data_IF_664608054017
#
_entry.id   IF_664608054017
#
_cell.length_a   1.000
_cell.length_b   1.000
_cell.length_c   1.000
_cell.angle_alpha   90.00
_cell.angle_beta   90.00
_cell.angle_gamma   90.00
#
_symmetry.space_group_name_H-M   'P 1'
#
loop_
_entity.id
_entity.type
_entity.pdbx_description
1 polymer ?
#
# COMPACT_ATOMS: atom_id res chain seq x y z
N UNK A 1 14.63 -15.47 -28.88
CA UNK A 1 15.88 -15.17 -28.94
C UNK A 1 16.33 -15.47 -27.43
N UNK A 2 17.53 -17.02 -26.96
CA UNK A 2 18.21 -16.93 -26.08
C UNK A 2 19.30 -16.40 -25.86
N UNK A 3 19.42 -15.19 -24.60
CA UNK A 3 20.41 -14.58 -24.13
C UNK A 3 21.52 -14.73 -23.97
N UNK A 4 22.32 -14.67 -24.02
CA UNK A 4 23.96 -14.85 -23.80
C UNK A 4 24.10 -15.76 -22.88
N UNK A 5 25.07 -16.87 -22.94
CA UNK A 5 25.46 -17.76 -22.12
C UNK A 5 26.21 -17.17 -21.22
N UNK A 6 26.17 -17.02 -19.38
CA UNK A 6 26.92 -16.73 -18.35
C UNK A 6 27.98 -17.16 -19.00
N UNK A 7 29.08 -15.87 -18.89
CA UNK A 7 30.97 -16.03 -18.70
C UNK A 7 31.81 -17.25 -17.95
N UNK A 8 32.30 -17.92 -18.29
CA UNK A 8 33.25 -18.75 -17.17
C UNK A 8 32.89 -18.24 -15.67
N UNK A 9 33.81 -16.67 -15.42
CA UNK A 9 33.51 -17.06 -14.06
C UNK A 9 32.06 -16.71 -13.33
N UNK A 10 31.04 -16.41 -14.03
CA UNK A 10 29.65 -15.99 -13.43
C UNK A 10 29.09 -18.17 -13.23
N UNK A 11 29.77 -19.36 -13.94
CA UNK A 11 29.07 -20.09 -13.84
C UNK A 11 30.37 -20.82 -12.36
N UNK A 12 31.51 -20.19 -12.47
CA UNK A 12 32.25 -21.02 -11.44
C UNK A 12 31.91 -20.48 -9.81
N UNK A 13 31.51 -19.39 -10.03
CA UNK A 13 30.48 -18.50 -8.40
C UNK A 13 29.24 -19.25 -8.49
N UNK A 14 28.77 -19.68 -8.80
CA UNK A 14 27.86 -21.25 -8.92
C UNK A 14 27.47 -21.89 -9.03
N UNK A 15 28.89 -22.51 -9.19
CA UNK A 15 29.44 -23.78 -8.88
C UNK A 15 29.80 -23.74 -7.28
N UNK A 16 30.62 -22.86 -6.84
CA UNK A 16 30.81 -22.57 -5.07
C UNK A 16 29.55 -22.70 -4.16
N UNK A 17 28.17 -22.43 -5.06
CA UNK A 17 27.21 -22.07 -3.87
C UNK A 17 26.45 -23.45 -4.10
N UNK A 18 26.76 -24.35 -3.39
CA UNK A 18 26.76 -25.74 -2.55
C UNK A 18 26.54 -26.05 -1.70
N UNK A 19 25.93 -25.75 -0.48
CA UNK A 19 26.71 -26.47 0.91
C UNK A 19 26.79 -25.14 2.49
N UNK A 20 25.63 -24.97 3.13
CA UNK A 20 25.66 -24.72 4.36
C UNK A 20 24.60 -23.85 4.29
N UNK A 21 23.54 -24.24 5.71
CA UNK A 21 22.58 -23.41 5.85
C UNK A 21 22.65 -21.95 7.04
N UNK A 22 21.95 -21.33 7.01
CA UNK A 22 21.83 -19.99 8.21
C UNK A 22 20.34 -19.71 8.40
N UNK A 23 20.12 -19.21 9.58
CA UNK A 23 18.87 -18.99 10.31
C UNK A 23 18.53 -17.47 10.24
N UNK A 24 17.16 -16.92 10.01
CA UNK A 24 16.75 -15.59 9.91
C UNK A 24 17.32 -14.70 11.34
N UNK A 25 17.44 -13.07 10.78
CA UNK A 25 17.35 -12.15 11.54
C UNK A 25 16.03 -11.83 12.15
N UNK A 26 16.57 -11.74 13.76
CA UNK A 26 14.96 -11.30 14.33
C UNK A 26 14.79 -9.64 14.02
N UNK A 27 13.53 -9.60 13.91
CA UNK A 27 12.78 -8.06 14.00
C UNK A 27 13.27 -8.04 15.49
N UNK A 28 13.31 -6.56 15.46
CA UNK A 28 12.91 -5.63 16.63
C UNK A 28 11.67 -6.09 17.15
N UNK A 29 11.52 -7.44 18.10
CA UNK A 29 9.99 -7.17 18.89
C UNK A 29 9.51 -6.03 19.67
N UNK A 30 8.59 -6.20 18.83
CA UNK A 30 7.43 -4.98 19.02
C UNK A 30 7.46 -3.48 18.24
N UNK A 31 8.02 -3.52 17.73
CA UNK A 31 8.15 -2.62 16.34
C UNK A 31 7.52 -2.87 15.35
N UNK A 32 6.37 -1.71 14.68
CA UNK A 32 5.48 -1.58 13.21
C UNK A 32 6.23 -0.41 12.49
N UNK A 33 6.30 -0.52 11.23
CA UNK A 33 6.78 0.47 10.34
C UNK A 33 5.60 0.65 9.32
N UNK A 34 5.84 2.18 9.40
CA UNK A 34 4.71 2.79 8.30
C UNK A 34 5.50 3.19 6.99
N UNK A 35 5.18 3.46 5.59
CA UNK A 35 5.67 3.98 4.30
C UNK A 35 5.18 5.20 3.70
N UNK A 36 5.79 5.93 3.22
CA UNK A 36 5.33 6.37 2.50
C UNK A 36 6.36 6.92 0.70
N UNK A 37 5.89 6.73 -0.44
CA UNK A 37 6.57 6.93 -1.53
C UNK A 37 6.18 7.20 -2.26
N UNK A 38 7.17 8.58 -3.01
CA UNK A 38 7.13 9.55 -3.99
C UNK A 38 7.51 8.83 -4.93
N UNK A 39 7.20 8.58 -6.57
CA UNK A 39 7.53 7.63 -7.25
C UNK A 39 8.00 8.89 -8.50
N UNK A 40 9.40 9.24 -9.21
CA UNK A 40 9.44 9.50 -10.22
C UNK A 40 10.07 9.13 -11.52
N UNK A 41 9.93 9.31 -12.52
CA UNK A 41 10.28 8.69 -13.81
C UNK A 41 10.79 9.75 -14.69
N UNK A 42 12.50 9.14 -15.37
CA UNK A 42 13.55 10.47 -15.78
C UNK A 42 13.86 9.32 -16.65
N UNK A 43 13.56 9.87 -18.46
CA UNK A 43 14.02 9.27 -19.68
C UNK A 43 15.68 9.29 -19.67
N UNK A 44 16.04 7.81 -19.83
CA UNK A 44 17.19 7.29 -19.98
C UNK A 44 17.78 8.45 -21.05
N UNK A 45 17.56 9.19 -22.07
CA UNK A 45 18.23 9.69 -23.03
C UNK A 45 18.03 10.98 -23.02
N UNK A 46 17.59 11.68 -21.82
CA UNK A 46 17.70 12.79 -21.22
C UNK A 46 19.14 12.88 -20.07
N UNK A 47 20.33 11.73 -20.13
CA UNK A 47 21.22 11.64 -19.13
C UNK A 47 22.13 11.76 -20.02
N UNK A 48 23.35 12.04 -19.19
CA UNK A 48 24.93 12.02 -19.99
C UNK A 48 25.17 10.71 -20.26
N UNK A 49 25.87 10.57 -21.53
CA UNK A 49 26.12 9.61 -21.68
C UNK A 49 26.98 8.54 -20.64
N UNK A 50 27.73 9.68 -20.40
CA UNK A 50 29.21 9.12 -19.57
C UNK A 50 28.40 8.38 -18.16
N UNK A 51 27.54 8.96 -17.46
CA UNK A 51 26.63 9.02 -16.15
C UNK A 51 26.15 7.85 -16.50
N UNK A 52 25.20 7.60 -17.74
CA UNK A 52 24.42 6.68 -17.87
C UNK A 52 25.25 4.81 -18.00
N UNK A 53 26.58 5.20 -18.82
CA UNK A 53 27.50 3.77 -18.88
C UNK A 53 28.01 3.74 -17.30
N UNK A 54 28.31 4.69 -16.30
CA UNK A 54 28.77 4.23 -15.28
C UNK A 54 27.44 3.65 -13.94
N UNK A 55 26.35 4.16 -14.47
CA UNK A 55 25.14 3.89 -13.72
C UNK A 55 24.96 2.18 -14.00
N UNK A 56 24.87 1.88 -15.47
CA UNK A 56 24.44 0.74 -15.79
C UNK A 56 25.57 -0.46 -15.69
N UNK A 57 26.79 0.30 -15.38
CA UNK A 57 28.07 -1.31 -14.68
C UNK A 57 27.69 -1.52 -13.20
N UNK A 58 27.18 -0.41 -12.69
CA UNK A 58 26.83 0.00 -11.04
C UNK A 58 25.61 -1.03 -11.47
N UNK A 59 24.80 -1.35 -11.98
CA UNK A 59 23.63 -2.12 -12.11
C UNK A 59 23.99 -3.79 -12.32
N UNK A 60 25.39 -3.73 -13.17
CA UNK A 60 25.81 -4.82 -13.11
C UNK A 60 26.35 -5.57 -12.24
N UNK A 61 27.07 -5.24 -11.66
CA UNK A 61 28.17 -5.33 -10.11
C UNK A 61 27.02 -5.55 -9.24
N UNK A 62 25.92 -4.59 -9.33
CA UNK A 62 24.91 -4.87 -7.86
C UNK A 62 23.74 -5.86 -8.21
N UNK A 63 23.81 -5.92 -9.43
CA UNK A 63 22.77 -7.37 -9.78
C UNK A 63 23.35 -8.74 -9.46
N UNK A 64 24.32 -9.14 -9.76
CA UNK A 64 25.82 -10.17 -9.87
C UNK A 64 25.82 -10.12 -8.57
N UNK A 65 26.34 -9.74 -7.47
CA UNK A 65 26.48 -9.58 -6.15
C UNK A 65 24.96 -10.03 -4.84
N UNK A 66 24.31 -9.41 -5.51
CA UNK A 66 22.40 -9.84 -4.90
C UNK A 66 22.20 -11.18 -5.50
N UNK A 67 22.46 -11.37 -6.60
CA UNK A 67 22.25 -13.13 -7.48
C UNK A 67 22.82 -14.23 -6.86
N UNK A 68 24.43 -13.43 -6.70
CA UNK A 68 24.92 -14.48 -5.61
C UNK A 68 24.44 -14.34 -4.44
N UNK A 69 24.19 -13.68 -3.60
CA UNK A 69 23.70 -13.99 -2.09
C UNK A 69 22.23 -14.49 -2.08
N UNK A 70 21.61 -14.36 -3.13
CA UNK A 70 20.05 -14.92 -3.49
C UNK A 70 19.77 -16.37 -3.36
N UNK A 71 20.89 -16.80 -4.54
CA UNK A 71 21.13 -18.47 -4.66
C UNK A 71 21.97 -18.80 -3.53
N UNK A 72 23.07 -18.27 -3.05
CA UNK A 72 23.92 -18.59 -1.56
C UNK A 72 22.89 -19.02 -0.36
N UNK A 73 22.00 -17.77 -0.05
CA UNK A 73 20.77 -18.28 1.04
C UNK A 73 19.73 -18.97 0.41
N UNK A 74 19.53 -19.58 -0.90
CA UNK A 74 18.50 -20.19 -1.19
C UNK A 74 19.34 -21.90 -1.36
N UNK A 75 20.22 -22.44 -1.27
CA UNK A 75 21.04 -22.97 -1.37
C UNK A 75 21.63 -23.93 0.23
N UNK A 76 21.61 -23.02 0.65
CA UNK A 76 22.21 -23.03 2.23
C UNK A 76 23.56 -23.37 1.90
N UNK A 77 24.33 -22.06 1.45
CA UNK A 77 26.03 -21.49 1.20
C UNK A 77 26.64 -20.73 1.98
N UNK A 78 27.34 -20.65 2.81
CA UNK A 78 27.58 -19.89 3.92
C UNK A 78 28.64 -19.31 3.02
N UNK A 79 29.79 -20.00 2.64
CA UNK A 79 30.81 -19.50 1.56
C UNK A 79 30.01 -18.59 0.80
N UNK A 80 29.29 -19.33 -0.01
CA UNK A 80 28.86 -18.04 -1.12
C UNK A 80 28.33 -16.98 -0.40
N UNK A 81 26.87 -17.06 0.44
CA UNK A 81 27.08 -15.73 1.25
C UNK A 81 28.30 -14.96 1.65
N UNK A 82 29.51 -15.58 2.36
CA UNK A 82 30.27 -14.44 2.64
C UNK A 82 31.27 -14.21 1.10
N UNK A 83 31.25 -15.11 0.61
CA UNK A 83 31.98 -14.19 -1.11
C UNK A 83 31.14 -13.31 -1.80
N UNK A 84 29.89 -13.16 -1.35
CA UNK A 84 28.63 -11.87 -1.92
C UNK A 84 29.53 -11.06 -1.25
N UNK A 85 29.61 -11.34 0.37
CA UNK A 85 29.59 -9.68 1.36
C UNK A 85 31.23 -9.34 0.86
N UNK A 86 32.03 -10.35 0.48
CA UNK A 86 33.42 -9.50 0.18
C UNK A 86 33.59 -9.09 -1.36
N UNK A 87 32.49 -9.93 -2.43
CA UNK A 87 32.47 -8.91 -3.48
C UNK A 87 31.66 -8.25 -3.37
N UNK A 88 30.89 -7.61 -2.95
CA UNK A 88 29.89 -6.37 -2.54
C UNK A 88 31.14 -4.96 -1.45
N UNK A 89 32.03 -5.80 -1.08
CA UNK A 89 33.00 -4.74 -0.18
C UNK A 89 33.80 -4.36 -1.53
N UNK A 90 34.63 -5.14 -2.43
CA UNK A 90 35.29 -4.92 -3.35
C UNK A 90 35.04 -3.83 -4.56
N UNK A 91 33.23 -4.21 -5.08
CA UNK A 91 33.65 -3.78 -6.27
C UNK A 91 32.38 -3.03 -6.31
N UNK A 92 31.44 -2.61 -5.03
CA UNK A 92 30.37 -1.74 -4.82
C UNK A 92 30.81 -0.50 -4.19
N UNK A 93 30.66 0.84 -4.27
CA UNK A 93 31.18 2.04 -3.49
C UNK A 93 30.33 1.40 -1.97
N UNK A 94 31.24 2.29 -1.23
CA UNK A 94 30.93 2.31 0.18
C UNK A 94 29.87 2.94 0.61
N UNK A 95 28.75 4.09 0.08
CA UNK A 95 27.83 4.27 0.37
C UNK A 95 26.53 3.35 0.46
N UNK A 96 26.90 2.77 -0.97
CA UNK A 96 25.68 1.45 -1.34
C UNK A 96 26.04 0.27 -0.43
N UNK A 97 27.49 -0.07 0.36
CA UNK A 97 27.34 -1.63 0.66
C UNK A 97 26.75 -1.50 1.70
N UNK A 98 26.31 -0.34 2.43
CA UNK A 98 24.60 -0.29 3.61
C UNK A 98 23.83 -1.43 3.36
N UNK A 99 23.16 -1.12 1.95
CA UNK A 99 22.47 -2.49 1.44
C UNK A 99 23.23 -3.95 1.96
N UNK A 100 24.29 -4.20 2.14
CA UNK A 100 25.23 -5.62 2.21
C UNK A 100 25.64 -5.83 4.00
N UNK A 101 25.37 -4.43 4.51
CA UNK A 101 26.38 -4.72 5.77
C UNK A 101 24.62 -5.15 6.93
N UNK A 102 25.44 -5.68 7.85
CA UNK A 102 24.69 -6.57 9.00
C UNK A 102 24.04 -5.83 9.52
N UNK A 103 23.52 -4.38 9.75
CA UNK A 103 22.44 -3.87 10.44
C UNK A 103 21.65 -3.20 9.38
N UNK A 104 22.28 -2.80 8.02
CA UNK A 104 21.23 -2.78 6.37
C UNK A 104 20.56 -4.41 6.29
N UNK A 105 21.02 -5.35 6.89
CA UNK A 105 20.70 -6.75 6.01
C UNK A 105 19.11 -6.50 6.07
N UNK A 106 18.54 -5.92 6.98
CA UNK A 106 16.63 -5.58 7.45
C UNK A 106 16.19 -5.23 5.47
N UNK A 107 17.15 -4.27 5.02
CA UNK A 107 16.35 -4.20 3.39
C UNK A 107 16.39 -4.59 2.49
N UNK A 108 17.72 -4.85 1.63
CA UNK A 108 17.72 -5.74 0.52
C UNK A 108 17.93 -7.11 0.29
N UNK A 109 18.59 -7.70 1.72
CA UNK A 109 18.15 -9.23 1.56
C UNK A 109 17.01 -9.57 2.35
N UNK A 110 16.24 -8.83 3.11
CA UNK A 110 14.83 -9.25 3.09
C UNK A 110 13.89 -9.10 2.06
N UNK A 111 14.25 -8.26 1.10
CA UNK A 111 13.74 -8.16 -0.22
C UNK A 111 13.92 -8.91 -1.53
N UNK A 112 15.56 -9.51 -1.22
CA UNK A 112 16.03 -10.58 -1.65
C UNK A 112 15.89 -11.73 -1.75
N UNK A 113 15.67 -12.08 -0.65
CA UNK A 113 14.61 -13.27 0.31
C UNK A 113 13.07 -13.40 -0.18
N UNK A 114 12.67 -12.84 -0.41
CA UNK A 114 11.31 -12.35 -0.88
C UNK A 114 10.75 -12.76 -2.16
N UNK A 115 12.23 -12.32 -3.13
CA UNK A 115 12.08 -12.46 -4.63
C UNK A 115 12.06 -13.70 -4.80
N UNK A 116 10.83 -14.17 -5.87
CA UNK A 116 11.09 -15.73 -6.43
C UNK A 116 12.49 -15.75 -7.73
N UNK A 117 12.93 -14.47 -7.64
CA UNK A 117 14.01 -14.26 -9.07
C UNK A 117 14.75 -13.09 -8.68
N UNK A 118 16.19 -12.76 -8.96
CA UNK A 118 17.12 -11.82 -8.54
C UNK A 118 16.48 -11.23 -10.06
N UNK A 119 15.83 -10.94 -10.75
CA UNK A 119 15.91 -9.87 -11.92
C UNK A 119 15.97 -8.99 -11.73
N UNK A 120 15.34 -8.42 -10.44
CA UNK A 120 14.93 -6.78 -10.27
C UNK A 120 15.39 -5.99 -9.13
N UNK A 121 16.78 -6.01 -9.13
CA UNK A 121 17.78 -5.26 -8.53
C UNK A 121 17.33 -3.43 -8.38
N UNK A 122 17.49 -3.66 -6.88
CA UNK A 122 17.36 -2.15 -7.13
C UNK A 122 18.23 -1.31 -6.42
N UNK A 123 19.04 -0.32 -6.55
CA UNK A 123 19.84 0.53 -5.92
C UNK A 123 19.45 1.25 -4.77
N UNK A 124 19.83 0.67 -3.87
CA UNK A 124 19.12 1.77 -2.79
C UNK A 124 20.76 2.51 -1.98
N UNK A 125 20.04 3.78 -1.29
CA UNK A 125 21.11 4.28 -1.11
C UNK A 125 20.37 5.44 0.50
N UNK A 126 20.92 5.64 1.62
CA UNK A 126 20.04 6.51 2.40
C UNK A 126 20.04 8.13 1.76
N UNK A 127 19.34 8.73 1.83
CA UNK A 127 18.64 10.26 1.94
C UNK A 127 19.47 10.81 2.83
N UNK A 128 20.38 11.35 2.80
CA UNK A 128 21.16 12.34 4.29
C UNK A 128 21.33 13.50 3.52
N UNK A 129 21.84 14.25 4.61
CA UNK A 129 22.08 15.74 4.03
C UNK A 129 23.73 15.56 3.64
N UNK A 130 23.71 16.54 2.66
CA UNK A 130 25.32 16.15 2.29
C UNK A 130 26.71 16.27 2.62
N UNK A 131 26.49 16.66 4.07
CA UNK A 131 27.86 16.77 4.85
C UNK A 131 28.06 15.66 5.72
N UNK A 132 27.00 14.21 5.91
CA UNK A 132 26.98 13.38 6.42
C UNK A 132 28.25 12.26 5.70
N UNK A 133 29.11 11.40 6.41
CA UNK A 133 30.26 11.34 6.32
C UNK A 133 29.74 9.94 5.20
N UNK A 134 29.17 9.51 5.14
CA UNK A 134 28.13 7.97 4.34
C UNK A 134 27.32 8.64 3.40
N UNK A 135 27.61 10.04 3.04
CA UNK A 135 26.49 10.58 2.38
C UNK A 135 26.82 10.05 0.38
N UNK A 136 25.86 9.17 0.11
CA UNK A 136 25.60 8.62 -1.03
C UNK A 136 24.67 9.38 -2.06
N UNK A 137 23.55 9.73 -1.24
CA UNK A 137 22.76 10.64 -2.42
C UNK A 137 21.84 11.59 -0.68
N UNK A 138 21.51 12.75 -1.63
CA UNK A 138 21.73 13.99 -1.15
C UNK A 138 20.33 14.79 -1.99
N UNK A 139 19.82 15.97 -1.45
CA UNK A 139 18.88 16.83 -1.81
C UNK A 139 20.19 18.14 -1.91
N UNK A 140 20.40 18.94 -3.14
CA UNK A 140 20.71 20.26 -3.18
C UNK A 140 20.04 21.36 -3.80
N UNK A 141 19.15 21.95 -3.57
CA UNK A 141 18.38 23.19 -4.22
C UNK A 141 17.06 22.38 -4.40
N UNK A 142 16.97 22.12 -5.75
CA UNK A 142 15.89 21.21 -6.04
C UNK A 142 16.62 19.64 -6.97
N UNK A 143 17.57 19.15 -6.77
CA UNK A 143 18.26 18.30 -7.72
C UNK A 143 18.42 17.16 -6.62
N UNK A 144 18.02 15.86 -6.82
CA UNK A 144 18.53 14.78 -6.15
C UNK A 144 19.76 14.34 -6.29
N UNK A 145 21.09 14.07 -5.72
CA UNK A 145 22.00 14.19 -6.45
C UNK A 145 22.58 12.20 -5.77
N UNK A 146 22.83 11.30 -6.52
CA UNK A 146 23.65 10.21 -6.16
C UNK A 146 25.14 9.72 -6.50
N UNK A 147 25.94 9.89 -6.02
CA UNK A 147 27.05 9.30 -5.91
C UNK A 147 27.30 8.12 -6.98
N UNK A 148 27.34 7.80 -7.82
CA UNK A 148 27.82 6.65 -8.62
C UNK A 148 29.72 6.20 -8.70
N UNK A 149 30.08 6.28 -7.37
CA UNK A 149 31.50 6.09 -7.30
C UNK A 149 32.93 6.53 -8.39
N UNK A 150 33.86 6.68 -7.86
CA UNK A 150 34.78 8.09 -9.11
C UNK A 150 34.75 8.76 -9.21
N UNK A 151 34.15 9.78 -8.46
CA UNK A 151 34.13 11.10 -8.73
C UNK A 151 32.08 11.28 -9.37
N UNK A 152 32.10 10.32 -10.06
CA UNK A 152 31.15 10.28 -11.14
C UNK A 152 29.70 10.81 -10.01
N UNK A 153 28.42 11.27 -10.21
CA UNK A 153 27.56 11.72 -10.36
C UNK A 153 26.13 11.75 -10.87
N UNK A 154 25.43 11.25 -10.51
CA UNK A 154 23.61 11.03 -10.93
C UNK A 154 22.67 12.30 -10.27
N UNK A 155 22.56 13.53 -11.28
CA UNK A 155 21.59 14.51 -10.54
C UNK A 155 20.64 14.67 -11.60
N UNK A 156 19.48 14.72 -10.61
CA UNK A 156 18.13 14.73 -11.23
C UNK A 156 17.12 15.59 -10.72
N UNK A 157 16.58 16.68 -11.23
CA UNK A 157 16.21 17.32 -11.33
C UNK A 157 14.47 17.15 -10.33
N UNK A 158 14.01 17.72 -9.70
CA UNK A 158 12.84 17.21 -8.10
C UNK A 158 12.20 18.04 -8.85
N UNK A 159 10.41 18.29 -9.05
CA UNK A 159 9.89 19.29 -9.53
C UNK A 159 9.54 19.73 -7.59
N UNK A 160 9.29 20.94 -7.82
CA UNK A 160 8.49 21.95 -6.73
C UNK A 160 7.67 20.47 -6.03
N UNK A 161 6.82 20.21 -6.63
CA UNK A 161 5.62 19.59 -6.25
C UNK A 161 6.56 18.17 -5.28
N UNK A 162 7.46 17.87 -5.64
CA UNK A 162 8.16 16.03 -5.31
C UNK A 162 8.61 16.95 -3.68
N UNK A 163 9.39 18.45 -3.46
CA UNK A 163 10.07 18.91 -2.11
C UNK A 163 8.94 19.08 -1.31
N UNK A 164 7.50 19.97 -1.82
CA UNK A 164 6.11 20.11 -1.12
C UNK A 164 6.06 18.86 -0.46
N UNK A 165 5.59 17.69 -1.16
CA UNK A 165 4.96 16.37 -0.89
C UNK A 165 6.35 15.91 0.47
N UNK A 166 7.46 15.81 0.17
CA UNK A 166 8.24 15.00 1.42
C UNK A 166 8.03 16.30 2.56
N UNK A 167 8.14 17.68 2.58
CA UNK A 167 8.40 18.58 3.20
C UNK A 167 6.40 17.52 3.94
N UNK A 168 4.91 17.98 3.46
CA UNK A 168 4.24 17.72 3.97
C UNK A 168 4.17 16.05 4.69
N UNK A 169 5.04 15.32 3.99
CA UNK A 169 4.79 13.72 4.82
C UNK A 169 5.79 13.78 5.90
N UNK A 170 7.17 14.41 6.06
CA UNK A 170 7.48 14.23 7.54
C UNK A 170 6.98 15.48 8.27
N UNK A 171 5.98 16.50 8.35
CA UNK A 171 4.67 17.20 8.93
C UNK A 171 4.14 16.15 9.50
N UNK A 172 3.63 15.45 8.71
CA UNK A 172 2.40 14.80 9.00
C UNK A 172 2.92 13.71 10.09
N UNK A 173 3.71 13.09 10.49
CA UNK A 173 4.06 12.13 11.74
C UNK A 173 5.04 12.87 12.58
N UNK A 174 6.01 14.09 12.48
CA UNK A 174 6.33 14.91 13.59
C UNK A 174 5.74 14.71 15.14
N UNK A 175 6.86 14.69 15.90
CA UNK A 175 8.00 14.58 16.39
C UNK A 175 8.57 14.04 15.82
N UNK A 176 7.99 12.44 15.12
CA UNK A 176 8.99 11.11 14.83
C UNK A 176 10.14 10.98 14.25
N UNK A 177 11.48 10.55 13.54
CA UNK A 177 12.18 11.02 13.19
C UNK A 177 11.93 9.57 11.74
N UNK A 178 12.05 10.34 10.84
CA UNK A 178 11.74 9.99 9.08
C UNK A 178 12.70 9.34 8.63
N UNK A 179 13.50 8.30 8.39
CA UNK A 179 14.29 7.56 7.45
C UNK A 179 14.13 7.77 6.19
N UNK A 180 14.62 8.43 5.50
CA UNK A 180 14.94 8.61 3.61
C UNK A 180 14.98 7.86 3.06
N UNK A 181 14.95 7.56 2.02
CA UNK A 181 15.60 6.21 1.45
C UNK A 181 15.31 6.12 -0.02
N UNK A 182 16.43 6.23 -0.67
CA UNK A 182 16.33 6.50 -2.27
C UNK A 182 16.66 5.18 -3.39
N UNK A 183 15.59 4.58 -4.22
CA UNK A 183 15.34 3.21 -4.85
C UNK A 183 15.90 4.26 -6.30
N UNK A 184 16.54 3.36 -6.61
CA UNK A 184 16.77 3.54 -8.32
C UNK A 184 16.72 2.22 -9.28
N UNK A 185 15.83 2.27 -10.30
CA UNK A 185 15.29 1.44 -11.11
C UNK A 185 15.41 1.33 -12.63
N UNK A 186 16.58 0.78 -13.11
CA UNK A 186 16.55 1.11 -14.43
C UNK A 186 15.12 -0.08 -15.09
N UNK A 187 14.94 0.20 -16.13
CA UNK A 187 13.81 -0.29 -16.74
C UNK A 187 13.99 -0.33 -18.49
N UNK A 188 14.94 -0.78 -18.46
CA UNK A 188 15.29 -1.40 -19.83
C UNK A 188 14.13 -2.26 -20.43
N UNK A 189 13.60 -2.96 -20.29
CA UNK A 189 12.15 -3.79 -20.42
C UNK A 189 11.05 -2.53 -20.97
N UNK A 190 11.42 -1.51 -20.90
CA UNK A 190 10.46 -0.31 -21.74
C UNK A 190 10.68 0.62 -22.63
N UNK A 191 10.21 0.89 -23.87
CA UNK A 191 10.04 1.68 -24.54
C UNK A 191 9.87 3.12 -24.20
N UNK A 192 10.08 4.14 -24.20
CA UNK A 192 10.90 4.84 -24.16
C UNK A 192 12.15 3.60 -22.76
N UNK A 193 13.06 3.87 -22.61
CA UNK A 193 13.83 3.56 -21.66
C UNK A 193 13.50 4.21 -20.95
N UNK A 194 13.38 4.03 -19.01
CA UNK A 194 13.52 4.79 -17.71
C UNK A 194 14.22 4.52 -16.94
N UNK A 195 14.46 5.51 -15.79
CA UNK A 195 15.22 5.26 -15.14
C UNK A 195 13.83 5.56 -13.70
N UNK A 196 13.38 4.65 -12.86
CA UNK A 196 12.27 5.05 -11.91
C UNK A 196 12.62 5.07 -10.46
N UNK A 197 13.22 6.26 -10.47
CA UNK A 197 13.58 6.98 -8.84
C UNK A 197 12.22 7.25 -7.92
N UNK A 198 12.45 6.06 -6.81
CA UNK A 198 11.51 6.37 -5.59
C UNK A 198 12.16 7.02 -4.06
N UNK A 199 11.24 7.45 -3.54
CA UNK A 199 11.98 8.11 -2.57
C UNK A 199 11.08 7.34 -1.61
N UNK A 200 11.64 7.08 -0.74
CA UNK A 200 10.71 6.25 0.90
C UNK A 200 10.86 6.96 2.24
N UNK A 201 10.27 6.90 2.39
CA UNK A 201 10.34 7.82 3.67
C UNK A 201 9.67 6.87 4.74
N UNK A 202 10.17 6.33 5.91
CA UNK A 202 9.74 5.27 6.85
C UNK A 202 10.14 6.00 8.06
N UNK A 203 9.02 5.72 8.23
CA UNK A 203 8.52 5.87 10.19
C UNK A 203 8.30 4.29 10.67
N UNK A 204 9.25 4.54 12.27
CA UNK A 204 9.48 3.41 13.31
C UNK A 204 8.67 3.98 14.34
N UNK A 205 7.52 3.10 15.07
CA UNK A 205 6.85 3.14 15.73
C UNK A 205 6.72 1.67 16.75
N UNK A 206 5.98 1.68 18.14
CA UNK A 206 5.60 0.54 19.00
C UNK A 206 4.49 0.38 17.99
N UNK A 207 4.80 -0.88 18.45
CA UNK A 207 3.43 -1.54 18.28
C UNK A 207 1.67 -0.72 18.50
N UNK A 208 1.07 -0.88 17.98
CA UNK A 208 -0.28 -0.09 17.93
C UNK A 208 -0.93 -0.72 19.28
N UNK A 209 -1.17 -0.59 20.09
CA UNK A 209 -2.27 -0.92 21.07
C UNK A 209 -3.41 -0.26 20.74
N UNK A 210 -4.48 -1.07 21.27
CA UNK A 210 -5.47 -0.32 21.13
C UNK A 210 -6.35 0.58 21.95
N UNK A 211 -6.62 1.76 21.80
CA UNK A 211 -7.07 2.53 22.86
C UNK A 211 -8.65 2.18 23.43
N UNK A 212 -8.48 2.78 24.17
CA UNK A 212 -10.14 2.62 25.13
C UNK A 212 -11.12 3.38 24.20
N UNK A 213 -11.80 2.75 23.60
CA UNK A 213 -13.09 3.04 22.96
C UNK A 213 -13.89 4.49 23.56
N UNK A 214 -13.65 4.54 24.47
CA UNK A 214 -14.39 6.01 25.35
C UNK A 214 -13.55 6.47 25.50
N UNK A 215 -14.22 7.85 24.79
CA UNK A 215 -12.95 9.14 24.13
C UNK A 215 -12.80 9.12 23.33
N UNK A 216 -12.48 7.55 22.72
CA UNK A 216 -11.96 8.08 21.19
C UNK A 216 -12.72 8.02 20.01
N UNK A 217 -12.33 8.69 18.88
CA UNK A 217 -13.06 8.70 17.56
C UNK A 217 -12.94 7.44 16.54
N UNK A 218 -14.50 6.74 16.65
CA UNK A 218 -14.55 5.31 15.58
C UNK A 218 -14.62 5.93 14.68
N UNK A 219 -13.72 5.05 13.50
CA UNK A 219 -13.86 5.01 12.38
C UNK A 219 -13.95 3.66 11.62
N UNK A 220 -15.50 3.03 11.71
CA UNK A 220 -15.86 2.40 10.40
C UNK A 220 -15.56 2.27 9.23
N UNK A 221 -15.07 1.18 8.37
CA UNK A 221 -14.95 1.37 7.31
C UNK A 221 -15.44 -0.11 6.55
N UNK A 222 -16.79 0.08 5.40
CA UNK A 222 -17.56 -1.18 4.75
C UNK A 222 -16.26 -0.87 3.21
N UNK A 223 -15.85 -1.60 3.21
CA UNK A 223 -14.88 -1.53 1.78
C UNK A 223 -15.85 -2.79 0.91
N UNK A 224 -16.55 -2.34 0.32
CA UNK A 224 -17.73 -2.60 -0.88
C UNK A 224 -16.89 -2.54 -1.75
N UNK A 225 -16.84 -3.53 -2.54
CA UNK A 225 -16.39 -3.38 -3.72
C UNK A 225 -17.55 -2.87 -5.47
N UNK A 226 -18.59 -3.04 -5.02
CA UNK A 226 -19.66 -2.52 -6.20
C UNK A 226 -20.31 -1.77 -6.02
N UNK A 227 -20.01 -1.23 -4.42
CA UNK A 227 -20.74 0.36 -3.97
C UNK A 227 -19.94 1.49 -3.72
N UNK A 228 -18.70 1.05 -3.54
CA UNK A 228 -17.41 2.13 -3.23
C UNK A 228 -16.94 1.85 -1.61
N UNK A 229 -16.49 2.56 -0.67
CA UNK A 229 -16.04 2.49 0.28
C UNK A 229 -17.30 3.67 1.42
N UNK A 230 -17.55 2.70 2.00
CA UNK A 230 -18.51 3.04 3.07
C UNK A 230 -18.48 3.83 4.39
N UNK A 231 -17.95 4.84 5.04
CA UNK A 231 -17.69 5.09 6.42
C UNK A 231 -18.59 5.57 7.19
N UNK A 232 -18.56 5.39 8.71
CA UNK A 232 -18.61 5.74 9.87
C UNK A 232 -18.07 6.56 10.82
N UNK A 233 -17.95 7.97 11.26
CA UNK A 233 -17.00 8.40 11.87
C UNK A 233 -18.15 8.64 13.07
N UNK A 234 -17.79 8.33 14.50
CA UNK A 234 -18.17 8.62 15.75
C UNK A 234 -17.51 8.64 16.62
N UNK A 235 -17.63 9.83 18.03
CA UNK A 235 -17.25 9.84 18.99
C UNK A 235 -18.17 9.20 20.26
N UNK A 236 -17.85 8.69 21.07
CA UNK A 236 -18.44 7.72 22.64
C UNK A 236 -17.61 8.50 22.96
N UNK A 237 -18.28 8.75 24.28
CA UNK A 237 -18.08 9.15 25.82
C UNK A 237 -18.37 8.23 27.03
N UNK A 238 -18.87 7.08 26.39
CA UNK A 238 -19.57 6.19 27.42
C UNK A 238 -20.36 6.09 27.55
N UNK A 239 -21.64 7.42 27.53
CA UNK A 239 -22.85 7.70 27.77
C UNK A 239 -23.85 7.15 26.02
N UNK A 240 -23.27 8.03 25.40
CA UNK A 240 -23.54 8.03 23.78
C UNK A 240 -22.58 7.68 22.90
N UNK A 241 -23.17 7.52 21.99
CA UNK A 241 -22.32 7.16 20.37
C UNK A 241 -22.55 8.37 19.56
N UNK A 242 -22.04 9.80 19.42
CA UNK A 242 -22.54 9.87 18.58
C UNK A 242 -21.66 10.28 17.25
N UNK A 243 -22.59 10.05 15.92
CA UNK A 243 -22.31 9.97 14.71
C UNK A 243 -21.73 11.55 14.02
N UNK A 244 -20.84 11.66 13.55
CA UNK A 244 -20.30 13.02 13.28
C UNK A 244 -20.63 12.33 11.61
N UNK A 245 -20.29 11.89 10.66
CA UNK A 245 -20.19 11.79 9.20
C UNK A 245 -20.55 10.19 9.04
N UNK A 246 -20.62 9.93 7.89
CA UNK A 246 -21.35 8.81 7.11
C UNK A 246 -20.52 9.20 5.45
N UNK A 247 -19.92 9.37 5.04
CA UNK A 247 -19.55 9.56 3.96
C UNK A 247 -19.37 8.49 2.99
N UNK A 248 -19.96 8.21 1.79
CA UNK A 248 -19.72 7.44 0.83
C UNK A 248 -18.91 8.09 -0.55
N UNK A 249 -17.56 6.85 -0.42
CA UNK A 249 -16.75 7.12 -1.60
C UNK A 249 -16.78 6.14 -2.48
N UNK A 250 -17.56 6.37 -4.02
CA UNK A 250 -17.99 6.36 -4.89
C UNK A 250 -16.57 5.76 -5.79
N UNK A 251 -16.45 4.88 -6.22
CA UNK A 251 -15.79 5.13 -7.30
C UNK A 251 -16.08 6.06 -9.06
N UNK A 252 -14.97 7.00 -9.42
CA UNK A 252 -15.48 7.73 -10.33
C UNK A 252 -16.10 7.06 -11.82
N UNK A 253 -17.16 7.10 -11.99
CA UNK A 253 -17.46 7.06 -13.27
C UNK A 253 -17.56 5.61 -13.68
N UNK A 254 -17.76 4.46 -12.74
CA UNK A 254 -17.37 2.91 -12.20
C UNK A 254 -18.57 2.53 -13.89
N UNK A 255 -19.99 2.97 -13.26
CA UNK A 255 -21.06 2.17 -14.48
C UNK A 255 -20.56 2.62 -15.78
N UNK A 256 -20.32 3.90 -16.61
CA UNK A 256 -20.17 4.17 -17.69
C UNK A 256 -18.69 2.62 -18.71
N UNK A 257 -17.71 3.05 -17.67
CA UNK A 257 -16.22 2.19 -17.76
C UNK A 257 -16.61 0.42 -18.05
N UNK A 258 -18.10 0.20 -16.79
CA UNK A 258 -18.15 -1.13 -16.85
C UNK A 258 -19.15 -1.38 -17.94
N UNK A 259 -19.87 -0.39 -18.25
CA UNK A 259 -20.61 -0.64 -19.60
C UNK A 259 -19.65 -0.81 -21.17
N UNK A 260 -18.81 -0.05 -21.00
CA UNK A 260 -17.93 0.26 -22.07
C UNK A 260 -17.15 -0.90 -22.13
N UNK A 261 -16.34 -1.47 -21.11
CA UNK A 261 -15.41 -2.82 -21.06
C UNK A 261 -16.64 -3.89 -21.34
N UNK A 262 -17.92 -3.95 -21.21
CA UNK A 262 -18.64 -5.00 -21.26
C UNK A 262 -19.06 -4.89 -23.39
N UNK A 263 -19.49 -4.03 -23.86
CA UNK A 263 -19.68 -3.46 -25.01
C UNK A 263 -18.12 -4.22 -25.96
N UNK A 264 -17.08 -3.55 -25.50
CA UNK A 264 -15.82 -4.18 -25.68
C UNK A 264 -15.75 -5.35 -25.69
N UNK A 265 -16.26 -5.79 -24.89
CA UNK A 265 -16.00 -7.71 -24.63
C UNK A 265 -16.90 -8.57 -25.24
N UNK A 266 -18.04 -7.88 -25.47
CA UNK A 266 -19.03 -8.78 -26.76
C UNK A 266 -18.95 -8.77 -28.27
N UNK A 267 -18.31 -7.31 -28.82
CA UNK A 267 -17.36 -7.14 -30.01
C UNK A 267 -15.93 -7.91 -30.41
N UNK A 268 -15.76 -7.84 -29.08
CA UNK A 268 -14.38 -9.07 -29.31
C UNK A 268 -14.69 -10.64 -29.09
N UNK A 269 -15.48 -11.27 -28.56
CA UNK A 269 -16.44 -12.70 -28.89
C UNK A 269 -17.24 -12.33 -29.82
N UNK A 270 -17.58 -11.51 -30.90
CA UNK A 270 -18.49 -11.87 -32.32
C UNK A 270 -16.96 -11.42 -33.19
N UNK A 271 -15.92 -11.74 -33.05
CA UNK A 271 -15.04 -12.07 -33.91
C UNK A 271 -14.44 -10.25 -34.68
N UNK A 272 -14.81 -9.40 -33.91
CA UNK A 272 -14.41 -8.21 -34.56
C UNK A 272 -13.05 -8.06 -34.10
N UNK A 273 -11.92 -7.73 -34.54
CA UNK A 273 -10.69 -7.32 -34.55
C UNK A 273 -10.65 -6.86 -33.07
N UNK A 274 -10.14 -7.39 -32.10
CA UNK A 274 -9.81 -6.85 -31.02
C UNK A 274 -9.13 -5.28 -30.62
N UNK A 275 -9.67 -4.22 -30.44
CA UNK A 275 -9.03 -2.55 -30.84
C UNK A 275 -8.08 -2.90 -29.59
N UNK A 276 -6.89 -2.50 -29.86
CA UNK A 276 -6.01 -1.64 -28.97
C UNK A 276 -6.72 -1.26 -27.54
N UNK A 277 -7.22 -0.59 -27.92
CA UNK A 277 -8.89 -0.26 -26.55
C UNK A 277 -9.10 -1.07 -25.79
N UNK A 278 -9.30 -2.13 -26.05
CA UNK A 278 -9.48 -3.28 -25.35
C UNK A 278 -8.87 -3.45 -24.07
N UNK A 279 -7.33 -3.81 -24.89
CA UNK A 279 -5.86 -4.22 -23.50
C UNK A 279 -5.84 -2.95 -22.94
N UNK A 280 -5.92 -1.45 -23.17
CA UNK A 280 -6.07 -0.16 -22.58
C UNK A 280 -6.98 0.06 -21.35
N UNK A 281 -8.30 -0.37 -21.65
CA UNK A 281 -9.66 -0.54 -20.81
C UNK A 281 -9.29 -1.59 -20.00
N UNK A 282 -8.81 -2.99 -20.26
CA UNK A 282 -8.50 -3.49 -19.20
C UNK A 282 -7.80 -3.59 -18.12
N UNK A 283 -6.30 -2.53 -18.86
CA UNK A 283 -5.24 -1.84 -17.60
C UNK A 283 -5.71 -0.31 -16.76
N UNK A 284 -6.78 0.08 -17.79
CA UNK A 284 -7.03 1.41 -16.43
C UNK A 284 -7.94 0.76 -15.90
N UNK A 285 -8.90 -0.10 -16.04
CA UNK A 285 -9.57 -0.67 -15.12
C UNK A 285 -8.94 -1.00 -13.40
N UNK A 286 -7.81 -1.54 -13.94
CA UNK A 286 -7.13 -2.11 -12.81
C UNK A 286 -6.02 -0.84 -12.28
N UNK A 287 -5.54 0.03 -13.11
CA UNK A 287 -4.63 1.08 -12.80
C UNK A 287 -5.54 1.82 -11.71
N UNK A 288 -6.54 2.41 -12.17
CA UNK A 288 -7.83 2.91 -11.87
C UNK A 288 -8.46 2.37 -10.29
N UNK A 289 -8.75 1.21 -10.57
CA UNK A 289 -9.27 0.44 -8.95
C UNK A 289 -8.22 0.67 -8.12
N UNK A 290 -6.55 0.65 -8.42
CA UNK A 290 -5.71 0.45 -7.52
C UNK A 290 -5.46 2.38 -7.01
N UNK A 291 -5.27 3.19 -7.31
CA UNK A 291 -5.17 4.51 -7.79
C UNK A 291 -6.53 4.88 -6.50
N UNK A 292 -7.59 4.85 -7.13
CA UNK A 292 -9.15 5.11 -6.29
C UNK A 292 -8.72 4.62 -4.85
N UNK A 293 -8.48 3.12 -4.73
CA UNK A 293 -8.37 2.37 -3.59
C UNK A 293 -7.00 3.37 -2.64
N UNK A 294 -6.47 3.94 -3.10
CA UNK A 294 -5.34 4.72 -2.60
C UNK A 294 -6.14 5.93 -2.00
N UNK A 295 -6.39 6.55 -2.87
CA UNK A 295 -6.88 7.66 -2.62
C UNK A 295 -8.14 8.11 -2.07
N UNK A 296 -8.94 6.54 -1.44
CA UNK A 296 -10.27 6.70 -0.74
C UNK A 296 -9.67 6.43 0.40
N UNK A 297 -8.49 5.48 0.76
CA UNK A 297 -8.30 5.31 2.03
C UNK A 297 -7.22 6.85 2.58
N UNK A 298 -6.65 7.42 1.79
CA UNK A 298 -5.79 8.57 2.76
C UNK A 298 -7.08 9.41 2.67
N UNK A 299 -7.76 9.82 2.29
CA UNK A 299 -9.63 9.97 2.32
C UNK A 299 -9.88 10.28 3.87
N UNK A 300 -10.15 9.05 3.56
CA UNK A 300 -10.27 8.32 5.38
C UNK A 300 -9.85 9.00 6.26
N UNK A 301 -8.55 7.75 6.11
CA UNK A 301 -7.21 8.39 7.22
C UNK A 301 -7.43 10.18 7.56
N UNK A 302 -7.53 10.81 6.79
CA UNK A 302 -7.38 12.72 6.93
C UNK A 302 -8.52 12.74 7.46
N UNK A 303 -9.90 12.46 6.95
CA UNK A 303 -11.07 12.60 7.50
C UNK A 303 -10.92 12.17 9.05
N UNK A 304 -10.43 11.47 9.56
CA UNK A 304 -10.62 10.80 10.74
C UNK A 304 -9.57 11.30 11.67
N UNK A 305 -8.25 11.87 11.56
CA UNK A 305 -7.71 12.61 12.04
C UNK A 305 -7.79 14.25 12.44
N UNK A 306 -8.72 14.40 11.05
CA UNK A 306 -9.00 16.05 11.18
C UNK A 306 -10.50 16.25 12.50
N UNK A 307 -11.29 14.77 12.27
CA UNK A 307 -12.42 14.87 13.31
C UNK A 307 -11.92 14.30 14.98
N UNK A 308 -11.33 13.82 14.61
CA UNK A 308 -10.45 13.47 16.34
C UNK A 308 -10.07 14.83 17.04
N UNK A 309 -9.32 15.91 16.79
CA UNK A 309 -9.53 16.93 17.08
C UNK A 309 -8.00 16.15 18.32
N UNK A 310 -7.08 15.41 18.50
CA UNK A 310 -6.34 14.73 19.21
C UNK A 310 -6.33 13.93 19.67
N UNK A 311 -7.76 13.13 20.11
CA UNK A 311 -8.00 12.53 20.69
C UNK A 311 -8.10 11.30 19.70
N UNK A 312 -7.49 9.75 20.80
CA UNK A 312 -7.06 8.58 19.87
C UNK A 312 -7.90 8.22 19.03
N UNK A 313 -7.55 7.01 17.91
CA UNK A 313 -8.59 6.91 16.69
C UNK A 313 -8.56 5.73 16.87
N UNK A 314 -9.68 4.80 16.98
CA UNK A 314 -10.01 3.53 17.10
C UNK A 314 -10.93 3.14 15.00
N UNK A 315 -10.01 2.63 14.28
CA UNK A 315 -10.49 2.19 13.22
C UNK A 315 -11.08 0.41 12.92
N UNK A 316 -12.00 0.93 12.33
CA UNK A 316 -11.79 -1.05 11.75
C UNK A 316 -12.26 -1.01 10.50
N UNK A 317 -11.83 -1.87 9.68
CA UNK A 317 -11.84 -1.94 8.23
C UNK A 317 -12.59 -3.43 7.82
N UNK A 318 -13.73 -3.38 7.91
CA UNK A 318 -14.44 -4.85 7.06
C UNK A 318 -14.10 -4.96 5.99
N UNK A 319 -12.89 -5.79 5.50
CA UNK A 319 -12.69 -6.22 4.38
C UNK A 319 -13.04 -7.41 4.30
N UNK A 320 -13.89 -8.08 3.45
CA UNK A 320 -14.46 -9.55 3.13
C UNK A 320 -12.92 -10.40 3.16
N UNK A 321 -12.85 -11.71 3.49
CA UNK A 321 -11.71 -12.39 3.64
C UNK A 321 -11.64 -12.52 2.20
N UNK A 322 -10.18 -11.97 1.58
CA UNK A 322 -10.00 -12.46 -0.13
C UNK A 322 -10.37 -13.33 -0.57
N UNK A 323 -9.93 -15.25 -0.12
CA UNK A 323 -10.68 -16.04 -0.15
C UNK A 323 -11.41 -17.19 -0.61
N UNK A 324 -12.51 -15.92 0.24
CA UNK A 324 -13.92 -16.28 -0.09
C UNK A 324 -14.74 -15.84 -1.27
N UNK A 325 -13.78 -14.97 -2.21
CA UNK A 325 -14.36 -14.24 -3.19
C UNK A 325 -14.08 -14.66 -4.12
N UNK A 326 -14.83 -15.43 -5.16
CA UNK A 326 -14.61 -16.23 -7.01
C UNK A 326 -14.10 -15.43 -7.46
N UNK A 327 -14.30 -13.97 -7.25
CA UNK A 327 -13.95 -12.70 -8.28
C UNK A 327 -12.39 -12.26 -8.34
N UNK A 328 -11.55 -13.08 -8.86
CA UNK A 328 -9.65 -12.95 -8.70
C UNK A 328 -9.65 -11.01 -8.95
N UNK A 329 -10.15 -10.57 -9.36
CA UNK A 329 -10.10 -8.93 -9.65
C UNK A 329 -10.69 -8.25 -8.08
N UNK A 330 -11.60 -8.33 -7.54
CA UNK A 330 -12.19 -7.91 -6.28
C UNK A 330 -11.16 -8.69 -5.56
N UNK A 331 -10.75 -9.70 -5.06
CA UNK A 331 -9.42 -10.04 -4.21
C UNK A 331 -8.54 -9.27 -4.72
N UNK A 332 -8.08 -9.40 -5.83
CA UNK A 332 -7.22 -8.26 -5.20
C UNK A 332 -7.40 -6.75 -5.08
N UNK A 333 -8.35 -6.21 -5.28
CA UNK A 333 -8.78 -5.18 -4.84
C UNK A 333 -8.71 -5.53 -3.32
N UNK A 334 -9.33 -5.96 -2.76
CA UNK A 334 -9.83 -5.73 -0.95
C UNK A 334 -8.13 -6.24 -0.48
N UNK A 335 -7.32 -7.08 -0.93
CA UNK A 335 -5.98 -7.17 -0.80
C UNK A 335 -5.05 -5.67 -0.84
N UNK A 336 -5.47 -5.40 -1.49
CA UNK A 336 -4.73 -3.66 -1.98
C UNK A 336 -5.80 -2.94 -0.68
N UNK A 337 -6.88 -3.12 -0.57
CA UNK A 337 -7.75 -1.51 0.33
C UNK A 337 -6.78 -2.58 1.57
N UNK A 338 -6.41 -3.49 2.07
CA UNK A 338 -6.04 -4.06 3.66
C UNK A 338 -4.77 -3.62 3.85
N UNK A 339 -4.04 -3.87 2.40
CA UNK A 339 -2.39 -3.19 2.40
C UNK A 339 -1.88 -1.96 2.78
N UNK A 340 -2.69 -1.02 1.63
CA UNK A 340 -2.96 0.33 2.42
C UNK A 340 -3.66 0.60 3.60
N UNK A 341 -4.41 0.68 4.11
CA UNK A 341 -5.12 0.85 5.33
C UNK A 341 -4.01 0.47 6.44
N UNK A 342 -3.40 -0.98 6.08
CA UNK A 342 -1.93 -1.37 7.65
C UNK A 342 -1.12 -0.03 7.46
N UNK A 343 -0.49 -0.07 6.34
CA UNK A 343 0.36 1.05 6.07
C UNK A 343 -0.12 2.15 6.61
N UNK A 344 -1.23 2.87 5.95
CA UNK A 344 -1.38 4.16 6.68
C UNK A 344 -1.49 4.18 7.96
N UNK A 345 -2.20 3.03 8.46
CA UNK A 345 -2.20 3.33 10.16
C UNK A 345 -0.91 3.11 10.90
N UNK A 346 -0.01 2.50 10.34
CA UNK A 346 1.18 2.50 10.70
C UNK A 346 1.77 3.89 10.91
N UNK A 347 1.89 4.11 9.67
CA UNK A 347 2.25 5.61 9.21
C UNK A 347 1.88 6.53 10.20
N UNK A 348 0.57 6.80 10.34
CA UNK A 348 -0.14 7.59 11.02
C UNK A 348 -0.42 7.14 12.58
N UNK A 349 0.04 5.96 13.18
CA UNK A 349 0.32 5.85 14.73
C UNK A 349 -1.14 5.47 14.90
N UNK A 350 -2.62 4.56 14.36
CA UNK A 350 -3.61 4.73 14.14
C UNK A 350 -3.77 3.06 14.60
N UNK A 351 -4.21 2.69 15.61
CA UNK A 351 -4.80 1.41 15.70
C UNK A 351 -5.86 1.24 14.90
N UNK A 352 -5.62 -0.18 13.93
CA UNK A 352 -6.87 -0.10 12.97
C UNK A 352 -7.03 -1.92 13.30
N UNK A 353 -8.30 -2.56 13.24
CA UNK A 353 -8.81 -3.86 13.54
C UNK A 353 -9.13 -4.22 11.86
N UNK A 354 -9.32 -5.63 11.88
CA UNK A 354 -9.50 -5.79 10.73
C UNK A 354 -10.64 -7.20 10.49
N UNK A 355 -12.07 -6.61 11.08
CA UNK A 355 -12.96 -7.67 11.73
C UNK A 355 -14.11 -7.29 10.92
N UNK A 356 -14.84 -8.39 10.18
CA UNK A 356 -15.83 -8.23 9.47
C UNK A 356 -17.69 -8.98 10.33
N UNK A 357 -18.33 -8.15 10.47
CA UNK A 357 -19.57 -7.78 10.84
C UNK A 357 -20.52 -7.94 10.07
N UNK A 358 -22.16 -8.78 10.40
CA UNK A 358 -22.81 -8.93 9.65
C UNK A 358 -24.01 -7.64 9.19
N UNK A 359 -24.21 -7.84 8.17
CA UNK A 359 -24.95 -6.63 7.04
C UNK A 359 -26.59 -7.40 7.13
N UNK A 360 -27.01 -8.85 7.16
CA UNK A 360 -28.15 -9.39 7.27
C UNK A 360 -29.28 -9.88 8.54
N UNK A 361 -27.78 -9.42 9.89
CA UNK A 361 -28.82 -9.71 11.18
C UNK A 361 -28.57 -8.41 11.82
N UNK A 362 -30.17 -8.00 12.38
CA UNK A 362 -30.54 -6.77 13.21
C UNK A 362 -29.55 -6.46 14.29
N UNK A 363 -28.89 -5.52 14.62
CA UNK A 363 -28.13 -5.16 15.58
C UNK A 363 -28.79 -5.19 17.03
N UNK A 364 -29.98 -4.78 17.05
CA UNK A 364 -30.80 -4.57 17.88
C UNK A 364 -31.37 -5.98 18.74
N UNK A 365 -32.36 -6.24 18.28
CA UNK A 365 -32.90 -7.98 18.24
C UNK A 365 -32.39 -9.26 17.78
N UNK A 366 -31.36 -9.14 16.91
CA UNK A 366 -30.63 -10.76 16.74
C UNK A 366 -31.79 -10.81 15.58
N UNK A 367 -32.70 -10.52 14.86
CA UNK A 367 -34.12 -10.96 14.29
C UNK A 367 -32.49 -10.66 12.33
N UNK A 368 -33.20 -11.31 11.24
CA UNK A 368 -33.16 -11.71 10.04
C UNK A 368 -33.53 -10.12 9.66
N UNK A 369 -32.56 -9.67 9.10
CA UNK A 369 -32.83 -7.80 8.26
C UNK A 369 -33.16 -8.30 6.76
N UNK A 370 -34.32 -7.45 6.59
CA UNK A 370 -34.96 -7.18 4.91
C UNK A 370 -34.41 -6.37 4.06
N UNK A 371 -33.80 -6.16 2.77
CA UNK A 371 -33.54 -5.37 2.14
C UNK A 371 -34.61 -5.47 1.33
N UNK A 372 -34.69 -3.80 1.03
CA UNK A 372 -34.96 -3.43 0.08
C UNK A 372 -34.36 -2.13 -1.15
N UNK A 373 -34.41 -2.02 -1.98
CA UNK A 373 -33.53 -1.19 -2.65
C UNK A 373 -34.38 -0.37 -3.81
N UNK A 374 -33.29 1.06 -3.00
CA UNK A 374 -33.56 2.10 -4.13
C UNK A 374 -32.85 2.82 -5.25
N UNK A 375 -33.14 3.82 -5.72
CA UNK A 375 -32.18 4.18 -6.77
C UNK A 375 -31.13 4.74 -6.18
N UNK A 376 -30.73 4.72 -4.83
CA UNK A 376 -29.35 5.35 -4.77
C UNK A 376 -29.07 4.64 -3.33
N UNK A 377 -29.50 3.58 -2.49
CA UNK A 377 -29.38 3.02 -1.61
C UNK A 377 -29.85 1.33 -1.47
N UNK A 378 -29.59 0.90 -0.57
CA UNK A 378 -30.28 -0.63 -0.21
C UNK A 378 -29.95 -0.53 1.38
N UNK A 379 -31.88 -0.42 1.50
CA UNK A 379 -32.55 -0.43 2.95
C UNK A 379 -32.00 -1.59 3.73
N UNK A 380 -31.34 -2.04 4.90
CA UNK A 380 -31.99 -3.04 5.55
C UNK A 380 -32.63 -2.47 6.75
N UNK A 381 -33.78 -3.26 6.98
CA UNK A 381 -34.83 -3.01 7.69
C UNK A 381 -35.23 -4.76 8.51
N UNK A 382 -35.85 -4.25 9.99
CA UNK A 382 -35.74 -5.30 10.90
C UNK A 382 -37.65 -5.32 10.83
N UNK A 383 -38.69 -5.91 10.44
CA UNK A 383 -39.51 -5.89 11.42
C UNK A 383 -40.63 -6.37 12.55
N UNK A 384 -38.98 -7.00 13.06
CA UNK A 384 -39.61 -7.25 14.59
C UNK A 384 -39.48 -6.20 15.51
N UNK A 385 -38.50 -5.34 15.39
CA UNK A 385 -37.90 -4.03 16.03
C UNK A 385 -38.06 -2.81 15.40
N UNK A 386 -38.36 -2.53 14.40
CA UNK A 386 -38.46 -1.31 13.56
C UNK A 386 -36.83 -0.74 13.09
N UNK A 387 -35.77 -1.21 13.51
CA UNK A 387 -34.69 -0.30 13.11
C UNK A 387 -34.58 -0.90 11.57
N UNK A 388 -34.29 0.32 10.94
CA UNK A 388 -33.70 0.53 9.59
C UNK A 388 -32.59 1.45 9.25
N UNK A 389 -31.69 1.15 8.42
CA UNK A 389 -30.49 1.75 7.89
C UNK A 389 -30.25 1.70 6.53
N UNK A 390 -29.39 2.46 5.99
CA UNK A 390 -28.39 1.79 5.17
C UNK A 390 -27.69 0.69 5.30
N UNK A 391 -27.86 -0.34 4.38
CA UNK A 391 -26.94 -2.00 4.61
C UNK A 391 -25.54 -1.33 5.01
N UNK A 392 -24.77 -0.56 3.99
CA UNK A 392 -23.56 -0.65 4.19
C UNK A 392 -22.89 0.31 5.78
N UNK A 393 -23.76 0.30 6.37
CA UNK A 393 -23.59 0.89 7.90
C UNK A 393 -24.43 -0.03 9.16
N UNK A 394 -25.01 -1.41 8.85
CA UNK A 394 -25.05 -2.26 9.65
C UNK A 394 -24.15 -2.40 10.49
N UNK A 395 -23.03 -2.98 9.94
CA UNK A 395 -21.79 -3.70 10.24
C UNK A 395 -21.50 -2.65 11.52
N UNK A 396 -21.39 -1.32 11.71
CA UNK A 396 -21.24 -0.29 12.12
C UNK A 396 -21.55 -0.79 13.81
N UNK A 397 -22.61 -1.09 13.67
CA UNK A 397 -23.74 -1.03 14.75
C UNK A 397 -23.34 -2.21 16.19
N UNK A 398 -22.99 -3.62 14.64
CA UNK A 398 -22.65 -5.07 15.53
C UNK A 398 -20.89 -4.08 15.61
N UNK A 399 -20.52 -3.84 15.22
CA UNK A 399 -19.25 -3.04 15.57
C UNK A 399 -19.08 -2.18 17.21
N UNK A 400 -19.78 -1.21 17.27
CA UNK A 400 -20.31 -0.96 18.55
C UNK A 400 -20.60 -1.45 19.76
N UNK A 401 -21.93 -2.93 19.40
CA UNK A 401 -21.72 -3.51 20.30
C UNK A 401 -21.03 -4.39 21.05
N UNK A 402 -20.04 -4.83 19.87
CA UNK A 402 -18.86 -5.48 20.36
C UNK A 402 -18.08 -5.07 21.08
N UNK A 403 -17.66 -3.18 21.10
CA UNK A 403 -17.00 -2.49 21.89
C UNK A 403 -17.43 -2.44 23.37
N UNK A 404 -18.50 -2.57 23.35
CA UNK A 404 -19.58 -2.46 24.95
C UNK A 404 -19.75 -0.89 24.75
N UNK A 405 -20.12 -0.45 23.82
CA UNK A 405 -20.28 1.03 23.66
C UNK A 405 -21.59 1.23 23.66
N UNK A 406 -22.48 2.44 24.07
CA UNK A 406 -24.38 2.56 23.72
C UNK A 406 -23.98 2.77 22.34
N UNK A 407 -25.44 2.33 21.40
CA UNK A 407 -25.96 2.09 19.95
C UNK A 407 -25.96 3.41 20.56
N UNK A 408 -25.48 3.85 19.04
CA UNK A 408 -26.12 5.40 17.95
C UNK A 408 -27.56 4.90 17.72
N UNK A 409 -28.17 6.25 17.18
CA UNK A 409 -29.43 6.26 17.06
C UNK A 409 -29.63 5.86 15.32
N UNK A 410 -30.76 5.33 15.22
CA UNK A 410 -30.88 4.80 13.51
C UNK A 410 -32.15 5.75 12.80
N UNK A 411 -32.12 5.81 12.13
CA UNK A 411 -30.67 6.01 11.06
C UNK A 411 -29.19 6.67 11.08
N UNK A 412 -28.30 6.16 10.97
CA UNK A 412 -27.12 7.62 10.89
C UNK A 412 -27.13 8.56 9.76
N UNK A 413 -28.03 8.46 8.95
CA UNK A 413 -28.30 9.31 8.49
C UNK A 413 -29.98 9.62 7.79
N UNK A 414 -30.67 10.71 7.53
CA UNK A 414 -31.84 10.74 6.51
C UNK A 414 -32.01 9.95 5.62
N UNK A 415 -32.92 8.81 5.64
CA UNK A 415 -33.27 8.46 4.84
C UNK A 415 -34.69 8.50 4.60
N UNK A 416 -34.90 8.70 3.47
CA UNK A 416 -36.28 8.64 2.73
C UNK A 416 -36.89 7.05 2.57
N UNK A 417 -37.54 6.41 3.51
CA UNK A 417 -38.34 5.38 3.21
C UNK A 417 -39.33 5.23 2.24
N UNK A 418 -39.31 4.47 1.19
CA UNK A 418 -40.56 3.99 0.42
C UNK A 418 -42.03 4.01 1.17
N UNK A 419 -43.00 4.39 1.12
CA UNK A 419 -44.34 4.35 1.18
C UNK A 419 -44.82 2.47 1.60
N UNK A 420 -44.19 1.98 1.09
CA UNK A 420 -44.29 0.42 1.34
C UNK A 420 -43.54 -0.41 2.66
N UNK A 421 -42.28 0.40 3.00
CA UNK A 421 -41.31 0.15 4.07
C UNK A 421 -42.56 0.67 5.33
N UNK A 422 -43.21 2.07 5.41
CA UNK A 422 -43.46 2.62 6.71
C UNK A 422 -45.01 1.64 6.73
N UNK A 423 -45.53 1.05 6.10
CA UNK A 423 -46.41 -0.27 6.72
C UNK A 423 -45.92 -1.24 7.14
N UNK A 424 -44.84 -1.62 6.56
CA UNK A 424 -44.04 -2.73 7.59
C UNK A 424 -42.94 -2.98 8.51
N UNK A 425 -43.16 -1.49 8.69
CA UNK A 425 -42.01 -1.26 10.34
C UNK A 425 -42.65 -0.88 11.60
N UNK A 426 -42.69 -1.55 12.87
CA UNK A 426 -43.98 -1.06 13.68
C UNK A 426 -43.33 0.09 14.03
N UNK A 427 -44.61 0.75 14.62
CA UNK A 427 -44.46 2.20 14.90
C UNK A 427 -43.81 2.43 16.13
N UNK A 428 -42.65 3.14 15.26
CA UNK A 428 -41.46 3.82 16.83
C UNK A 428 -42.07 4.69 17.50
#
# INVERSE_FOLDING_TARGET
MRGPAPRASELELLRLARGAGYGGGRRKRGLVEGFRVLTLLYRVSELPAGTFKRLVELFRVYRAVAALYFWSKRLNLDEGVELALERAKLLVPSYYRHAFDEESRVYLFSEVEKMRRPRKVVLQLPLVDALHPNCGCYIKENTLVARLGDGERLELPLPERALKWLQEKEREVAPLKVTKIVRIQWREDKRPEYLKVQIVLRVERQKLVMPDPRGALLCYVDANSDYGIACVLALSDGSETKVLETPKLRPPNRGRRLMEAARRRRAAAQGRKPNVNYALARLSERFDARGWVKAAAARIFGKARQRAGGKPILMNFDVPNPNSVKNFYLQKTLLSVRKVAKNLARWFGIYTSFKCFSSTICPYCGSELKIAYTKRTRIAYCESCGFYDDRDFVPFYHWVKELGLPMPKHPLQRIELPEELHRKLPCC
#
